data_IF_058424029281
#
_entry.id   IF_058424029281
#
_cell.length_a   1.000
_cell.length_b   1.000
_cell.length_c   1.000
_cell.angle_alpha   90.00
_cell.angle_beta   90.00
_cell.angle_gamma   90.00
#
_symmetry.space_group_name_H-M   'P 1'
#
loop_
_entity.id
_entity.type
_entity.pdbx_description
1 polymer ?
#
# COMPACT_ATOMS: atom_id res chain seq x y z
N UNK A 1 19.03 6.39 9.58
CA UNK A 1 17.67 7.42 10.57
C UNK A 1 17.04 6.91 10.53
N UNK A 2 16.52 6.97 9.17
CA UNK A 2 14.84 6.81 8.61
C UNK A 2 14.35 5.19 8.72
N UNK A 3 15.26 4.25 8.98
CA UNK A 3 14.50 3.07 9.24
C UNK A 3 14.04 3.18 10.44
N UNK A 4 14.77 3.70 11.52
CA UNK A 4 14.26 3.30 13.18
C UNK A 4 13.18 4.55 13.33
N UNK A 5 12.70 4.71 12.51
CA UNK A 5 11.37 5.92 13.27
C UNK A 5 10.23 4.92 12.17
N UNK A 6 10.47 4.06 11.37
CA UNK A 6 9.28 3.14 10.73
C UNK A 6 9.26 1.87 11.41
N UNK A 7 9.96 1.96 12.44
CA UNK A 7 9.50 0.39 13.34
C UNK A 7 9.23 1.29 14.69
N UNK A 8 9.46 2.17 15.47
CA UNK A 8 9.38 3.18 16.25
C UNK A 8 8.13 3.57 16.94
N UNK A 9 7.74 3.98 18.41
CA UNK A 9 6.49 4.92 18.31
C UNK A 9 5.07 4.07 18.04
N UNK A 10 3.99 4.75 17.18
CA UNK A 10 3.26 4.59 16.27
C UNK A 10 3.41 3.39 15.74
N UNK A 11 4.09 3.40 15.23
CA UNK A 11 4.90 1.59 14.00
C UNK A 11 5.60 0.75 14.63
N UNK A 12 5.54 0.78 16.21
CA UNK A 12 5.98 -0.28 16.80
C UNK A 12 4.95 -1.57 16.54
N UNK A 13 4.89 -2.49 16.00
CA UNK A 13 4.21 -4.13 15.49
C UNK A 13 3.69 -4.52 17.02
N UNK A 14 4.48 -4.58 18.12
CA UNK A 14 3.67 -4.67 19.34
C UNK A 14 2.49 -4.34 19.58
N UNK A 15 2.08 -2.43 19.40
CA UNK A 15 0.58 -2.07 19.76
C UNK A 15 -0.30 -2.53 18.82
N UNK A 16 -0.29 -3.10 17.56
CA UNK A 16 -1.54 -3.66 16.28
C UNK A 16 -1.16 -5.30 16.26
N UNK A 17 -1.21 -5.33 17.47
CA UNK A 17 -2.09 -6.99 17.47
C UNK A 17 -3.71 -7.13 17.68
N UNK A 18 -4.08 -8.05 16.87
CA UNK A 18 -5.11 -8.05 16.66
C UNK A 18 -5.94 -9.31 17.80
N UNK A 19 -6.84 -9.07 18.27
CA UNK A 19 -7.44 -10.28 19.62
C UNK A 19 -8.47 -11.48 18.90
N UNK A 20 -9.09 -11.81 19.37
CA UNK A 20 -9.62 -12.90 18.90
C UNK A 20 -10.91 -12.35 18.64
N UNK A 21 -11.97 -11.82 19.63
CA UNK A 21 -12.79 -10.77 19.18
C UNK A 21 -12.96 -10.18 18.26
N UNK A 22 -12.03 -9.21 17.91
CA UNK A 22 -12.27 -8.61 16.53
C UNK A 22 -11.81 -9.33 15.69
N UNK A 23 -11.10 -10.42 15.42
CA UNK A 23 -11.47 -11.34 14.05
C UNK A 23 -12.67 -12.32 13.81
N UNK A 24 -12.95 -12.91 14.73
CA UNK A 24 -14.18 -13.78 14.22
C UNK A 24 -15.48 -13.21 14.97
N UNK A 25 -15.83 -12.01 16.10
CA UNK A 25 -17.07 -11.78 16.81
C UNK A 25 -17.17 -10.31 16.36
N UNK A 26 -16.35 -9.27 16.13
CA UNK A 26 -16.57 -7.74 16.60
C UNK A 26 -16.59 -7.55 14.68
N UNK A 27 -17.74 -6.68 14.72
CA UNK A 27 -18.41 -6.26 13.35
C UNK A 27 -17.90 -4.81 13.17
N UNK A 28 -17.34 -4.01 13.91
CA UNK A 28 -16.63 -2.54 13.87
C UNK A 28 -16.51 -2.37 12.79
N UNK A 29 -16.76 -0.95 12.54
CA UNK A 29 -16.53 -0.45 11.18
C UNK A 29 -15.94 1.12 11.33
N UNK A 30 -15.03 1.83 10.66
CA UNK A 30 -14.89 2.95 10.98
C UNK A 30 -13.34 3.05 10.24
N UNK A 31 -12.58 4.45 9.62
CA UNK A 31 -11.52 4.51 9.09
C UNK A 31 -10.66 4.94 10.06
N UNK A 32 -10.94 4.81 11.78
CA UNK A 32 -9.90 5.67 12.85
C UNK A 32 -8.68 4.90 12.73
N UNK A 33 -7.65 5.00 13.69
CA UNK A 33 -6.59 4.18 14.02
C UNK A 33 -6.27 2.95 14.28
N UNK A 34 -5.70 2.07 13.69
CA UNK A 34 -5.52 0.83 14.43
C UNK A 34 -4.28 1.32 15.84
N UNK A 35 -5.24 0.64 17.18
CA UNK A 35 -4.50 0.65 18.23
C UNK A 35 -4.84 -0.73 19.06
N UNK A 36 -3.74 -0.92 20.18
CA UNK A 36 -3.82 -1.95 21.11
C UNK A 36 -5.55 -1.58 21.52
N UNK A 37 -5.84 -2.92 21.54
CA UNK A 37 -6.95 -3.12 22.81
C UNK A 37 -8.21 -3.62 21.59
N UNK A 38 -9.60 -3.47 22.52
CA UNK A 38 -11.10 -4.36 21.83
C UNK A 38 -11.52 -3.15 21.07
N UNK A 39 -11.04 -1.61 21.27
CA UNK A 39 -11.81 -0.70 20.78
C UNK A 39 -11.38 0.49 19.96
N UNK A 40 -10.41 -0.47 18.93
CA UNK A 40 -10.27 -0.44 17.57
C UNK A 40 -11.19 0.30 17.00
N UNK A 41 -10.46 1.57 16.52
CA UNK A 41 -11.79 2.69 15.15
C UNK A 41 -11.41 1.40 14.05
N UNK A 42 -10.41 0.46 13.86
CA UNK A 42 -10.42 -0.23 12.54
C UNK A 42 -11.61 -1.67 12.52
N UNK A 43 -11.56 -2.08 11.67
CA UNK A 43 -12.32 -3.41 11.63
C UNK A 43 -11.30 -4.20 10.86
N UNK A 44 -10.87 -5.00 12.12
CA UNK A 44 -9.89 -6.53 11.88
C UNK A 44 -10.61 -7.68 11.04
N UNK A 45 -11.87 -7.87 10.98
CA UNK A 45 -12.91 -8.72 11.00
C UNK A 45 -12.28 -9.91 10.16
N UNK A 46 -12.42 -11.03 9.95
CA UNK A 46 -12.28 -11.84 9.12
C UNK A 46 -13.82 -11.90 8.07
N UNK A 47 -14.84 -11.61 8.56
CA UNK A 47 -15.65 -12.07 8.01
C UNK A 47 -16.45 -13.40 8.15
N UNK A 48 -17.33 -13.54 8.90
CA UNK A 48 -18.21 -14.59 9.22
C UNK A 48 -18.51 -16.33 8.37
N UNK A 49 -18.47 -15.82 6.93
CA UNK A 49 -18.56 -16.63 6.12
C UNK A 49 -17.27 -16.88 5.48
N UNK A 50 -16.85 -16.02 5.66
CA UNK A 50 -15.14 -16.37 5.36
C UNK A 50 -14.24 -17.27 6.13
N UNK A 51 -14.85 -17.71 7.19
CA UNK A 51 -14.15 -18.92 7.82
C UNK A 51 -15.39 -20.02 8.31
N UNK A 52 -16.52 -19.70 8.09
CA UNK A 52 -17.54 -20.77 8.50
C UNK A 52 -17.51 -21.90 7.71
N UNK A 53 -17.31 -21.26 6.05
CA UNK A 53 -17.35 -21.75 4.73
C UNK A 53 -16.11 -22.82 5.07
N UNK A 54 -15.04 -22.66 5.01
CA UNK A 54 -13.59 -23.64 5.78
C UNK A 54 -14.10 -25.06 6.70
N UNK A 55 -14.60 -24.22 7.69
CA UNK A 55 -14.56 -24.94 8.90
C UNK A 55 -15.69 -26.15 8.64
N UNK A 56 -17.41 -26.01 7.45
CA UNK A 56 -18.44 -26.62 7.02
C UNK A 56 -17.01 -27.51 6.13
N UNK A 57 -16.26 -26.96 5.23
CA UNK A 57 -15.66 -27.66 4.04
C UNK A 57 -15.01 -28.95 5.22
N UNK A 58 -13.67 -28.39 6.07
CA UNK A 58 -13.46 -29.32 6.63
C UNK A 58 -14.07 -30.35 7.67
N UNK A 59 -15.49 -30.42 7.90
CA UNK A 59 -16.49 -31.26 8.49
C UNK A 59 -16.79 -32.18 7.73
N UNK A 60 -17.26 -31.54 6.14
CA UNK A 60 -17.77 -32.30 4.87
C UNK A 60 -16.70 -33.32 4.62
N UNK A 61 -15.50 -32.98 5.05
CA UNK A 61 -14.16 -33.68 4.22
C UNK A 61 -14.31 -34.74 5.31
N UNK A 62 -14.31 -34.39 6.22
CA UNK A 62 -13.81 -35.54 7.84
C UNK A 62 -15.14 -36.71 7.48
N UNK A 63 -16.72 -36.59 7.27
CA UNK A 63 -17.42 -37.01 7.16
C UNK A 63 -17.34 -38.22 5.95
N UNK A 64 -16.85 -37.52 4.88
CA UNK A 64 -17.00 -38.06 3.68
C UNK A 64 -15.73 -38.70 3.14
N UNK A 65 -14.39 -38.72 4.68
CA UNK A 65 -13.33 -39.19 4.08
C UNK A 65 -12.51 -39.52 3.30
N UNK A 66 -12.78 -37.89 2.33
CA UNK A 66 -11.88 -37.42 1.32
C UNK A 66 -10.35 -36.43 1.94
N UNK A 67 -9.62 -36.79 1.48
CA UNK A 67 -8.52 -36.11 2.03
C UNK A 67 -8.14 -35.11 0.70
N UNK A 68 -8.14 -33.97 0.93
CA UNK A 68 -7.97 -33.05 0.32
C UNK A 68 -6.43 -32.30 0.41
N UNK A 69 -5.15 -32.86 0.14
CA UNK A 69 -4.24 -32.00 0.22
C UNK A 69 -4.14 -30.63 0.17
N UNK A 70 -4.61 -29.92 -1.16
CA UNK A 70 -4.66 -28.91 -1.58
C UNK A 70 -5.83 -28.19 -0.12
N UNK A 71 -6.59 -28.30 0.22
CA UNK A 71 -7.50 -27.82 1.08
C UNK A 71 -6.93 -27.50 2.57
N UNK A 72 -5.66 -28.48 3.01
CA UNK A 72 -5.30 -28.30 4.29
C UNK A 72 -3.75 -27.64 4.14
N UNK A 73 -3.53 -27.48 2.85
CA UNK A 73 -2.08 -26.23 2.75
C UNK A 73 -3.24 -25.00 2.66
N UNK A 74 -4.35 -24.31 2.29
CA UNK A 74 -4.52 -23.20 2.07
C UNK A 74 -4.74 -22.75 3.39
N UNK A 75 -5.67 -24.01 3.94
CA UNK A 75 -6.35 -23.86 5.30
C UNK A 75 -5.16 -23.63 6.43
N UNK A 76 -4.36 -24.51 6.61
CA UNK A 76 -2.84 -24.25 7.11
C UNK A 76 -2.51 -22.82 7.09
N UNK A 77 -1.63 -22.26 5.97
CA UNK A 77 -1.88 -20.78 5.61
C UNK A 77 -2.43 -20.16 6.22
N UNK A 78 -3.98 -19.93 6.06
CA UNK A 78 -4.26 -19.16 6.59
C UNK A 78 -4.72 -18.91 8.37
N UNK A 79 -4.42 -20.12 8.53
CA UNK A 79 -4.45 -20.12 10.15
C UNK A 79 -3.29 -19.45 10.64
N UNK A 80 -2.12 -19.94 9.82
CA UNK A 80 -0.98 -19.45 10.22
C UNK A 80 -0.44 -18.06 10.14
N UNK A 81 -1.39 -17.46 8.92
CA UNK A 81 -1.25 -16.13 9.07
C UNK A 81 -2.19 -14.94 10.04
N UNK A 82 -3.53 -15.66 10.56
CA UNK A 82 -3.84 -14.98 11.63
C UNK A 82 -3.34 -15.40 12.79
N UNK A 83 -2.58 -16.13 13.12
CA UNK A 83 -1.74 -16.50 14.02
C UNK A 83 -0.61 -15.31 14.31
N UNK A 84 -0.13 -14.94 13.09
CA UNK A 84 0.83 -13.81 13.23
C UNK A 84 0.04 -12.35 13.32
N UNK A 85 -1.36 -12.21 13.12
CA UNK A 85 -2.03 -11.14 13.40
C UNK A 85 -1.94 -11.23 15.42
N UNK A 86 -2.38 -12.34 15.80
CA UNK A 86 -2.21 -12.15 17.66
C UNK A 86 -1.12 -12.19 18.04
N UNK A 87 -1.30 -11.65 19.17
CA UNK A 87 -0.04 -11.04 20.05
C UNK A 87 0.91 -12.45 20.45
N UNK A 88 -0.05 -13.53 20.49
CA UNK A 88 0.60 -15.09 20.92
C UNK A 88 1.81 -15.06 20.05
N UNK A 89 1.64 -14.64 18.77
CA UNK A 89 3.39 -14.87 18.06
C UNK A 89 4.16 -13.93 17.95
N UNK A 90 4.13 -13.44 19.05
CA UNK A 90 5.48 -12.02 19.16
C UNK A 90 6.99 -12.89 19.37
N UNK A 91 7.26 -13.79 19.48
CA UNK A 91 8.28 -15.13 19.43
C UNK A 91 8.70 -14.76 18.46
N UNK A 92 7.67 -14.80 17.20
CA UNK A 92 8.30 -15.00 15.77
C UNK A 92 8.28 -13.80 15.55
N UNK A 93 8.21 -12.82 15.81
CA UNK A 93 8.00 -11.19 15.19
C UNK A 93 9.67 -11.20 15.95
N UNK A 94 9.94 -11.54 17.20
CA UNK A 94 11.38 -11.22 17.99
C UNK A 94 12.52 -11.54 17.29
N UNK A 95 12.09 -13.18 16.62
CA UNK A 95 13.42 -14.01 15.91
C UNK A 95 13.35 -13.42 14.45
N UNK A 96 12.27 -12.71 13.96
CA UNK A 96 12.89 -12.24 12.66
C UNK A 96 12.68 -10.85 12.84
N UNK A 97 14.07 -9.93 12.93
CA UNK A 97 13.82 -8.47 12.96
C UNK A 97 13.45 -7.92 12.09
N UNK A 98 13.40 -8.26 11.01
CA UNK A 98 12.80 -8.20 9.69
C UNK A 98 11.41 -7.77 9.50
N UNK A 99 10.86 -8.49 10.60
CA UNK A 99 9.10 -8.54 10.45
C UNK A 99 8.65 -7.26 11.51
N UNK A 100 9.71 -6.86 11.85
CA UNK A 100 9.18 -5.24 12.38
C UNK A 100 8.95 -4.07 11.35
N UNK A 101 9.35 -4.11 10.11
CA UNK A 101 9.35 -3.21 8.91
C UNK A 101 7.97 -3.32 8.46
N UNK A 102 6.80 -4.94 8.36
CA UNK A 102 5.77 -4.61 8.34
C UNK A 102 4.89 -4.07 9.63
N UNK A 103 5.35 -3.22 10.30
CA UNK A 103 4.67 -2.16 11.08
C UNK A 103 3.17 -3.07 11.71
N UNK A 104 2.65 -3.30 11.02
CA UNK A 104 0.95 -3.87 11.36
C UNK A 104 1.12 -5.00 11.24
N UNK A 105 0.92 -6.22 12.27
CA UNK A 105 0.60 -7.70 12.00
C UNK A 105 -0.60 -8.03 11.44
N UNK A 106 -2.42 -7.39 11.91
CA UNK A 106 -3.20 -7.17 10.93
C UNK A 106 -3.34 -7.02 9.50
N UNK A 107 -2.05 -6.71 8.95
CA UNK A 107 -1.43 -6.58 7.19
C UNK A 107 -1.81 -8.40 6.93
N UNK A 108 -1.49 -9.12 7.86
CA UNK A 108 -1.39 -10.59 7.15
C UNK A 108 -3.10 -10.42 7.06
N UNK A 109 -4.17 -10.57 7.76
CA UNK A 109 -5.73 -10.23 7.31
C UNK A 109 -5.92 -10.86 6.17
N UNK A 110 -5.39 -9.76 5.00
CA UNK A 110 -5.80 -10.29 3.32
C UNK A 110 -5.27 -11.57 3.37
N UNK A 111 -3.77 -11.82 3.44
CA UNK A 111 -3.72 -12.97 2.82
C UNK A 111 -4.49 -14.45 3.36
N UNK A 112 -4.63 -14.14 4.99
CA UNK A 112 -5.24 -15.00 5.59
C UNK A 112 -6.71 -15.34 4.94
N UNK A 113 -7.38 -14.03 4.72
CA UNK A 113 -9.02 -14.13 3.90
C UNK A 113 -8.54 -14.59 2.48
N UNK A 114 -7.90 -14.47 1.79
CA UNK A 114 -7.54 -15.08 0.50
C UNK A 114 -7.00 -16.62 0.29
N UNK A 115 -6.46 -17.20 1.67
CA UNK A 115 -6.10 -18.34 1.72
C UNK A 115 -7.56 -19.55 2.48
N UNK A 116 -8.75 -18.48 3.13
CA UNK A 116 -10.06 -18.79 3.36
C UNK A 116 -10.69 -19.10 1.80
N UNK A 117 -10.77 -18.14 1.12
CA UNK A 117 -11.30 -18.26 0.08
C UNK A 117 -10.67 -19.36 -0.78
N UNK A 118 -9.68 -19.37 -0.84
CA UNK A 118 -9.49 -20.98 -1.95
C UNK A 118 -10.09 -22.23 -0.52
N UNK A 119 -9.48 -22.18 0.23
CA UNK A 119 -9.92 -23.22 0.90
C UNK A 119 -11.82 -23.34 0.94
N UNK A 120 -12.20 -22.57 1.00
CA UNK A 120 -13.88 -22.41 0.71
C UNK A 120 -14.29 -23.44 -0.61
N UNK A 121 -13.50 -23.02 -1.36
CA UNK A 121 -13.63 -23.70 -3.02
C UNK A 121 -13.56 -25.37 -3.32
N UNK A 122 -12.97 -25.74 -2.24
CA UNK A 122 -13.21 -27.46 -1.75
C UNK A 122 -14.71 -27.92 -1.17
N UNK A 123 -15.38 -27.44 -0.60
CA UNK A 123 -17.14 -27.55 0.21
C UNK A 123 -17.69 -27.66 -1.76
N UNK A 124 -18.20 -29.17 -1.79
CA UNK A 124 -19.04 -29.93 -2.86
C UNK A 124 -20.16 -29.32 -2.88
N UNK A 125 -20.11 -28.11 -3.28
CA UNK A 125 -21.48 -27.07 -3.48
C UNK A 125 -22.19 -27.31 -4.90
N UNK A 126 -23.26 -27.52 -5.22
CA UNK A 126 -23.74 -26.91 -6.19
C UNK A 126 -23.65 -25.68 -7.15
N UNK A 127 -23.46 -25.42 -8.22
CA UNK A 127 -23.33 -23.51 -8.12
C UNK A 127 -24.09 -23.10 -8.04
N UNK A 128 -25.39 -23.15 -8.16
CA UNK A 128 -26.40 -21.73 -7.60
C UNK A 128 -26.42 -21.79 -6.15
N UNK A 129 -25.83 -22.91 -5.41
CA UNK A 129 -25.11 -22.62 -3.97
C UNK A 129 -23.95 -21.71 -3.55
N UNK A 130 -23.13 -21.92 -4.33
CA UNK A 130 -22.06 -21.04 -4.30
C UNK A 130 -22.51 -19.60 -4.85
N UNK A 131 -23.47 -19.41 -5.84
CA UNK A 131 -23.65 -18.59 -5.94
C UNK A 131 -24.55 -17.38 -4.81
N UNK A 132 -25.43 -18.42 -4.31
CA UNK A 132 -26.14 -17.89 -2.87
C UNK A 132 -25.28 -17.67 -1.64
N UNK A 133 -23.92 -18.28 -1.97
CA UNK A 133 -23.11 -18.24 -0.90
C UNK A 133 -22.19 -16.45 -0.65
N UNK A 134 -21.75 -16.41 -2.48
CA UNK A 134 -21.16 -15.26 -2.59
C UNK A 134 -22.25 -13.56 -2.33
N UNK A 135 -23.68 -14.06 -2.74
CA UNK A 135 -24.49 -12.78 -2.03
C UNK A 135 -24.34 -13.05 -1.15
N UNK A 136 -24.61 -13.93 0.02
CA UNK A 136 -24.84 -13.70 1.19
C UNK A 136 -23.24 -13.08 1.70
N UNK A 137 -21.99 -13.32 1.19
CA UNK A 137 -21.11 -12.35 1.31
C UNK A 137 -20.94 -11.17 1.44
N UNK A 138 -21.37 -10.78 0.16
CA UNK A 138 -21.47 -9.45 -0.28
C UNK A 138 -22.42 -8.65 0.93
N UNK A 139 -23.26 -9.22 0.72
CA UNK A 139 -24.68 -8.20 1.76
C UNK A 139 -24.35 -8.40 3.05
N UNK A 140 -23.51 -9.29 3.70
CA UNK A 140 -23.09 -9.75 4.99
C UNK A 140 -21.90 -8.63 5.37
N UNK A 141 -21.19 -8.46 4.25
CA UNK A 141 -19.91 -7.09 4.57
C UNK A 141 -19.97 -5.94 3.92
N UNK A 142 -21.27 -5.78 3.39
CA UNK A 142 -21.97 -4.24 2.88
C UNK A 142 -21.25 -2.94 3.37
N UNK A 143 -21.65 -3.15 4.70
CA UNK A 143 -21.08 -2.25 5.34
C UNK A 143 -19.86 -1.62 5.16
N UNK A 144 -18.32 -2.57 5.19
CA UNK A 144 -17.29 -2.02 5.30
C UNK A 144 -16.76 -1.29 3.51
N UNK A 145 -18.24 -1.53 2.59
CA UNK A 145 -18.30 -0.27 1.70
C UNK A 145 -18.90 1.05 1.68
N UNK A 146 -19.41 1.18 2.68
CA UNK A 146 -19.94 2.55 3.19
C UNK A 146 -18.70 3.52 3.48
N UNK A 147 -18.98 4.95 2.51
CA UNK A 147 -18.11 5.79 2.95
C UNK A 147 -18.78 6.62 4.03
N UNK A 148 -17.81 6.93 5.23
CA UNK A 148 -17.28 7.54 6.33
C UNK A 148 -18.20 8.88 5.98
N UNK A 149 -17.79 10.05 5.48
CA UNK A 149 -18.33 11.13 5.24
C UNK A 149 -18.56 11.06 3.67
N UNK A 150 -19.81 12.02 3.53
CA UNK A 150 -19.64 12.25 1.88
C UNK A 150 -19.57 13.67 2.17
N UNK A 151 -18.97 14.37 1.05
CA UNK A 151 -18.64 15.63 1.04
C UNK A 151 -19.71 15.95 -0.45
N UNK A 152 -20.38 16.74 -0.30
CA UNK A 152 -21.00 17.17 -1.93
C UNK A 152 -20.52 18.62 -1.75
N UNK A 153 -19.82 18.84 -3.42
CA UNK A 153 -19.56 20.91 -3.39
C UNK A 153 -18.27 21.15 -2.67
N UNK A 154 -17.37 19.78 -2.58
CA UNK A 154 -15.81 19.73 -1.98
C UNK A 154 -14.99 20.52 -3.36
N UNK A 155 -15.20 22.44 -2.86
CA UNK A 155 -14.52 23.19 -3.31
C UNK A 155 -13.40 23.89 -2.63
N UNK A 156 -12.38 22.36 -1.60
CA UNK A 156 -11.17 22.78 -1.27
C UNK A 156 -10.18 23.38 -2.53
N UNK A 157 -9.51 24.82 -2.20
CA UNK A 157 -8.07 25.18 -2.62
C UNK A 157 -7.32 24.01 -2.28
N UNK A 158 -7.12 22.95 -2.17
CA UNK A 158 -5.50 22.60 -1.69
C UNK A 158 -4.29 23.05 -1.64
N UNK A 159 -4.61 24.06 -0.81
CA UNK A 159 -3.73 24.92 -0.80
C UNK A 159 -3.29 24.45 0.91
N UNK A 160 -3.30 23.64 1.71
CA UNK A 160 -3.03 23.00 3.16
C UNK A 160 -2.44 21.32 3.00
N UNK A 161 -1.20 21.16 2.66
CA UNK A 161 -0.83 20.24 3.13
C UNK A 161 -1.03 19.25 4.30
N UNK A 162 -2.58 19.34 4.84
CA UNK A 162 -2.64 18.78 6.49
C UNK A 162 -2.03 17.26 6.50
N UNK A 163 -1.38 17.13 7.40
CA UNK A 163 -1.21 15.29 7.21
C UNK A 163 -0.02 15.47 7.88
N UNK A 164 0.24 14.90 9.46
CA UNK A 164 1.47 14.34 9.96
C UNK A 164 1.96 13.20 9.40
N UNK A 165 0.87 12.78 9.00
CA UNK A 165 1.83 11.13 8.61
C UNK A 165 2.57 11.41 6.74
N UNK A 166 2.25 12.59 6.22
CA UNK A 166 3.30 12.77 5.36
C UNK A 166 4.75 12.71 5.82
N UNK A 167 4.61 13.33 6.54
CA UNK A 167 6.06 13.57 7.24
C UNK A 167 7.31 12.34 7.03
N UNK A 168 6.42 11.11 7.26
CA UNK A 168 6.95 9.67 7.39
C UNK A 168 7.66 9.84 6.00
N UNK A 169 7.02 10.33 5.00
CA UNK A 169 7.06 9.74 3.67
C UNK A 169 8.42 10.66 3.07
N UNK A 170 8.59 12.07 3.88
CA UNK A 170 9.17 12.92 3.35
C UNK A 170 10.97 12.34 2.91
N UNK A 171 11.38 12.92 2.28
CA UNK A 171 12.82 12.81 1.87
C UNK A 171 13.72 12.76 2.43
N UNK A 172 14.70 12.08 3.15
CA UNK A 172 15.90 12.27 3.79
C UNK A 172 16.97 13.95 3.63
N UNK A 173 16.37 14.43 2.77
CA UNK A 173 17.34 15.41 2.10
C UNK A 173 16.40 17.21 2.74
N UNK A 174 14.71 16.66 3.00
CA UNK A 174 14.01 17.67 3.52
C UNK A 174 14.67 18.04 5.07
N UNK A 175 15.14 18.84 5.53
CA UNK A 175 14.82 18.68 7.35
C UNK A 175 13.66 19.70 7.43
N UNK A 176 12.77 20.17 6.66
CA UNK A 176 11.70 20.54 7.05
C UNK A 176 10.66 19.96 6.21
N UNK A 177 8.95 19.91 6.16
CA UNK A 177 8.05 19.68 5.36
C UNK A 177 6.88 21.11 5.41
N UNK A 178 6.83 21.35 4.09
CA UNK A 178 6.37 22.39 3.85
C UNK A 178 4.70 22.24 4.28
N UNK A 179 4.37 23.21 5.04
CA UNK A 179 2.99 23.36 6.17
C UNK A 179 1.72 23.67 4.81
N UNK A 180 2.42 24.63 3.75
CA UNK A 180 1.39 24.95 3.02
C UNK A 180 1.74 24.20 0.93
N UNK A 181 1.12 24.41 0.46
CA UNK A 181 1.32 23.71 -0.94
C UNK A 181 1.32 25.29 -1.70
N UNK A 182 1.80 25.68 -2.64
CA UNK A 182 1.90 26.68 -3.44
C UNK A 182 1.87 25.96 -4.74
N UNK A 183 1.04 25.82 -5.34
CA UNK A 183 0.91 26.02 -6.81
C UNK A 183 1.61 27.15 -7.58
N UNK A 184 2.45 26.48 -8.04
CA UNK A 184 2.88 27.91 -9.21
C UNK A 184 2.39 27.19 -10.31
N UNK A 185 1.45 28.31 -10.83
CA UNK A 185 1.22 28.12 -11.81
C UNK A 185 1.99 28.81 -13.45
N UNK A 186 3.61 29.01 -13.36
CA UNK A 186 4.22 28.89 -14.37
C UNK A 186 5.19 27.37 -14.67
N UNK A 187 5.03 26.59 -13.83
CA UNK A 187 5.49 25.06 -14.44
C UNK A 187 3.99 24.31 -14.39
N UNK A 188 4.39 23.11 -15.38
CA UNK A 188 3.67 22.66 -16.25
C UNK A 188 3.98 21.11 -15.44
N UNK A 189 3.13 20.32 -14.49
CA UNK A 189 3.29 19.15 -14.04
C UNK A 189 3.01 18.14 -14.82
N UNK A 190 3.43 17.00 -15.16
CA UNK A 190 2.86 15.46 -15.58
C UNK A 190 3.35 14.30 -14.28
N UNK A 191 3.27 13.50 -14.93
CA UNK A 191 3.34 12.36 -13.65
C UNK A 191 5.13 11.95 -13.77
N UNK A 192 5.91 12.37 -14.59
CA UNK A 192 7.06 11.77 -14.36
C UNK A 192 8.43 13.14 -14.87
N UNK A 193 7.52 14.29 -14.98
CA UNK A 193 8.16 15.54 -15.22
C UNK A 193 7.45 16.86 -15.01
N UNK A 194 8.38 17.67 -14.80
CA UNK A 194 8.48 19.65 -14.88
C UNK A 194 8.68 20.12 -15.85
N UNK A 195 7.85 20.94 -16.16
CA UNK A 195 8.47 21.95 -17.54
C UNK A 195 7.86 23.03 -17.12
N UNK A 196 8.65 24.43 -17.26
CA UNK A 196 8.07 25.78 -18.04
C UNK A 196 9.66 26.42 -18.71
N UNK A 197 8.56 27.43 -19.25
CA UNK A 197 9.77 28.52 -19.81
C UNK A 197 9.70 30.01 -18.97
N UNK A 198 11.24 29.88 -19.04
CA UNK A 198 11.98 31.02 -17.98
C UNK A 198 12.00 32.21 -18.71
N UNK A 199 11.75 33.78 -18.69
CA UNK A 199 12.65 34.72 -18.96
C UNK A 199 13.46 35.62 -17.99
N UNK A 200 14.57 35.13 -17.44
CA UNK A 200 15.45 35.66 -16.26
C UNK A 200 16.04 37.30 -16.87
N UNK A 201 16.21 38.15 -15.94
CA UNK A 201 16.25 39.55 -16.12
C UNK A 201 17.58 39.86 -15.22
N UNK A 202 17.87 38.78 -14.46
CA UNK A 202 18.95 38.81 -13.68
C UNK A 202 19.11 37.22 -12.69
N UNK A 203 20.88 37.42 -12.57
CA UNK A 203 20.93 35.97 -11.97
C UNK A 203 19.97 35.44 -10.84
N UNK A 204 19.79 34.42 -11.05
CA UNK A 204 18.34 33.45 -10.18
C UNK A 204 18.78 32.39 -10.02
N UNK A 205 18.49 32.10 -8.36
CA UNK A 205 18.87 30.54 -7.42
C UNK A 205 16.95 30.32 -8.32
N UNK A 206 16.91 29.21 -9.02
CA UNK A 206 15.03 28.81 -9.17
C UNK A 206 15.48 27.14 -8.27
N UNK A 207 14.29 27.47 -7.88
CA UNK A 207 13.46 26.46 -6.48
C UNK A 207 12.50 25.86 -7.39
N UNK A 208 12.60 24.56 -7.67
CA UNK A 208 12.07 23.73 -8.51
C UNK A 208 10.56 23.59 -7.49
N UNK A 209 9.23 23.48 -7.99
CA UNK A 209 8.48 23.28 -7.09
C UNK A 209 8.41 21.29 -6.91
N UNK A 210 9.34 20.36 -6.95
CA UNK A 210 9.40 19.07 -6.81
C UNK A 210 11.01 18.60 -5.94
N UNK A 211 10.05 17.93 -5.02
CA UNK A 211 11.22 17.46 -3.99
C UNK A 211 12.07 16.05 -4.52
N UNK A 212 13.00 16.32 -4.53
CA UNK A 212 14.06 15.22 -4.73
C UNK A 212 14.15 13.71 -4.61
N UNK A 213 14.25 13.33 -5.96
CA UNK A 213 14.47 11.68 -5.80
C UNK A 213 15.54 11.07 -6.46
N UNK A 214 15.91 10.20 -6.18
CA UNK A 214 16.99 9.35 -7.04
C UNK A 214 16.67 9.12 -8.77
N UNK A 215 17.41 9.56 -9.70
CA UNK A 215 17.38 9.31 -10.80
C UNK A 215 16.31 10.61 -11.39
N UNK A 216 16.09 12.01 -10.80
CA UNK A 216 15.92 12.73 -11.68
C UNK A 216 17.30 13.48 -12.60
N UNK A 217 16.92 13.98 -13.46
CA UNK A 217 17.91 14.75 -14.40
C UNK A 217 17.26 16.26 -14.83
N UNK A 218 18.01 17.25 -14.96
CA UNK A 218 17.74 18.64 -15.06
C UNK A 218 17.92 18.65 -16.44
N UNK A 219 17.00 19.19 -17.64
CA UNK A 219 17.32 19.62 -18.70
C UNK A 219 17.10 21.47 -18.75
N UNK A 220 18.30 22.00 -19.60
CA UNK A 220 18.06 23.41 -19.64
C UNK A 220 18.42 23.41 -21.57
N UNK A 221 17.47 23.64 -22.01
CA UNK A 221 17.75 24.13 -23.53
C UNK A 221 18.33 22.61 -24.52
N UNK A 222 17.33 21.26 -23.98
CA UNK A 222 17.94 20.06 -24.29
C UNK A 222 18.87 19.64 -23.45
N UNK A 223 19.58 20.42 -22.69
CA UNK A 223 21.23 19.76 -22.57
C UNK A 223 21.17 19.31 -21.08
N UNK A 224 21.57 18.71 -20.51
CA UNK A 224 21.55 17.72 -18.98
C UNK A 224 22.79 19.05 -18.44
N UNK A 225 21.42 19.11 -17.16
CA UNK A 225 22.40 20.64 -16.67
C UNK A 225 22.38 20.09 -14.85
N UNK A 226 23.77 20.37 -14.53
CA UNK A 226 23.64 20.05 -13.15
C UNK A 226 22.74 20.88 -12.16
N UNK A 227 22.48 20.24 -10.97
CA UNK A 227 21.70 21.06 -9.98
C UNK A 227 21.89 20.45 -8.42
N UNK A 228 21.84 21.01 -6.89
CA UNK A 228 21.39 21.13 -6.22
C UNK A 228 20.53 20.64 -5.53
N UNK A 229 20.70 20.15 -4.06
CA UNK A 229 19.43 19.57 -3.42
C UNK A 229 19.42 20.67 -2.13
N UNK A 230 18.10 21.50 -2.05
CA UNK A 230 18.11 22.35 -1.22
C UNK A 230 17.82 21.38 0.20
N UNK A 231 18.14 21.54 1.47
CA UNK A 231 18.06 21.65 2.46
C UNK A 231 17.23 21.82 3.25
N UNK A 232 16.48 22.87 3.23
CA UNK A 232 14.93 22.99 3.12
C UNK A 232 14.05 22.05 3.30
N UNK A 233 13.30 22.06 2.20
CA UNK A 233 12.39 21.06 1.44
C UNK A 233 12.87 20.10 1.03
N UNK A 234 13.95 19.75 0.44
CA UNK A 234 14.56 18.91 -0.50
C UNK A 234 13.99 18.48 -1.78
N UNK A 235 14.50 20.20 -1.98
CA UNK A 235 13.94 20.35 -3.34
C UNK A 235 15.10 20.42 -4.31
N UNK A 236 14.75 20.31 -5.53
CA UNK A 236 16.03 20.68 -6.91
C UNK A 236 15.89 21.96 -7.08
N UNK A 237 17.55 22.43 -6.87
CA UNK A 237 17.71 23.86 -6.71
C UNK A 237 18.61 23.78 -8.00
N UNK A 238 18.96 25.05 -8.95
CA UNK A 238 19.67 25.35 -9.70
C UNK A 238 19.90 27.14 -9.76
N UNK A 239 21.09 27.50 -9.89
CA UNK A 239 21.13 28.72 -10.69
C UNK A 239 21.44 29.00 -11.64
N UNK A 240 20.57 30.21 -12.32
CA UNK A 240 20.84 30.50 -13.64
C UNK A 240 21.13 32.26 -13.83
N UNK A 241 21.69 32.12 -15.13
CA UNK A 241 21.85 34.02 -15.20
C UNK A 241 20.86 34.44 -16.23
N UNK A 242 21.28 35.76 -16.00
CA UNK A 242 19.82 36.22 -17.26
C UNK A 242 19.90 35.79 -18.62
N UNK A 243 18.44 35.41 -19.12
CA UNK A 243 18.62 34.95 -20.33
C UNK A 243 17.19 34.10 -20.51
N UNK A 244 16.88 33.57 -21.43
CA UNK A 244 15.67 32.61 -22.05
C UNK A 244 15.73 31.30 -21.87
N UNK A 245 14.96 30.59 -21.31
CA UNK A 245 15.57 29.33 -20.69
C UNK A 245 14.27 28.28 -20.88
N UNK A 246 14.30 27.52 -22.11
CA UNK A 246 13.00 26.30 -21.43
C UNK A 246 13.38 24.84 -21.01
N UNK A 247 13.33 24.99 -19.67
CA UNK A 247 13.69 24.30 -18.81
C UNK A 247 12.53 23.03 -18.26
N UNK A 248 13.48 21.51 -18.24
CA UNK A 248 12.42 20.16 -18.30
C UNK A 248 13.32 19.32 -16.80
N UNK A 249 12.67 19.34 -15.73
CA UNK A 249 13.33 18.02 -15.08
C UNK A 249 11.96 16.63 -15.12
N UNK A 250 13.03 15.64 -15.33
CA UNK A 250 12.69 14.34 -15.44
C UNK A 250 13.00 13.43 -14.78
N UNK A 251 11.90 12.41 -14.36
CA UNK A 251 12.02 11.44 -13.57
C UNK A 251 12.42 10.19 -14.18
N UNK A 252 13.49 9.82 -14.79
CA UNK A 252 13.95 8.28 -14.80
C UNK A 252 13.63 6.96 -13.97
N UNK A 253 13.06 5.86 -14.82
CA UNK A 253 13.22 4.87 -14.06
C UNK A 253 15.27 4.11 -13.29
N UNK A 254 14.93 3.95 -12.22
CA UNK A 254 16.23 3.13 -11.86
C UNK A 254 16.47 2.18 -12.57
N UNK A 255 17.59 1.42 -12.88
CA UNK A 255 17.93 -0.20 -13.46
C UNK A 255 17.88 -1.18 -13.23
N UNK A 256 16.90 -0.92 -11.56
CA UNK A 256 16.42 -1.88 -11.01
C UNK A 256 14.88 -2.11 -10.90
N UNK A 257 13.88 -1.31 -11.21
CA UNK A 257 12.89 -0.76 -11.61
C UNK A 257 12.76 -1.09 -13.14
N UNK A 258 13.47 -0.88 -14.34
CA UNK A 258 14.02 -0.87 -15.24
C UNK A 258 13.65 -2.88 -15.83
N UNK A 259 14.61 -3.45 -14.68
CA UNK A 259 14.69 -4.50 -14.85
C UNK A 259 13.23 -5.71 -14.15
N UNK A 260 12.92 -4.87 -13.17
CA UNK A 260 11.37 -5.50 -12.05
C UNK A 260 10.72 -5.05 -13.27
N UNK A 261 10.36 -4.39 -13.86
CA UNK A 261 9.41 -3.85 -15.07
C UNK A 261 9.46 -4.78 -16.31
N UNK A 262 10.74 -5.43 -16.71
CA UNK A 262 11.04 -6.26 -17.51
C UNK A 262 10.48 -7.77 -17.49
N UNK A 263 10.86 -7.88 -16.46
CA UNK A 263 10.83 -9.39 -15.80
C UNK A 263 8.91 -9.80 -15.12
N UNK A 264 8.43 -8.71 -14.68
CA UNK A 264 6.70 -8.67 -14.63
C UNK A 264 5.73 -8.50 -16.52
N UNK A 265 6.42 -7.96 -17.08
CA UNK A 265 6.32 -7.96 -18.50
C UNK A 265 5.88 -9.67 -19.21
N UNK A 266 7.52 -10.17 -18.76
CA UNK A 266 7.89 -11.51 -19.40
C UNK A 266 6.68 -12.32 -18.48
N UNK A 267 6.30 -12.23 -17.22
CA UNK A 267 5.98 -12.94 -16.45
C UNK A 267 3.92 -13.20 -17.14
N UNK A 268 3.43 -11.77 -17.46
CA UNK A 268 2.29 -11.78 -18.49
C UNK A 268 2.31 -12.28 -19.70
N UNK A 269 3.22 -12.79 -20.26
CA UNK A 269 3.61 -13.28 -21.57
C UNK A 269 3.52 -14.85 -21.36
N UNK A 270 4.32 -15.37 -20.15
CA UNK A 270 4.48 -16.61 -20.23
C UNK A 270 3.45 -17.23 -19.08
N UNK A 271 2.45 -16.91 -18.72
CA UNK A 271 1.39 -17.06 -17.59
C UNK A 271 0.19 -17.68 -19.09
N UNK A 272 0.24 -17.11 -20.15
CA UNK A 272 -0.97 -17.77 -20.56
C UNK A 272 -0.63 -18.93 -21.50
N UNK A 273 1.20 -18.79 -21.68
CA UNK A 273 2.13 -19.95 -22.58
C UNK A 273 1.46 -21.34 -21.53
N UNK A 274 1.89 -20.91 -19.81
CA UNK A 274 2.05 -22.28 -19.00
C UNK A 274 0.27 -22.82 -18.75
N UNK A 275 -0.50 -22.03 -19.16
CA UNK A 275 -1.79 -22.63 -18.90
C UNK A 275 -1.98 -22.79 -20.28
N UNK A 276 -1.87 -22.68 -21.68
CA UNK A 276 -2.25 -23.56 -23.03
C UNK A 276 -1.15 -24.75 -22.71
N UNK A 277 0.00 -25.31 -22.41
CA UNK A 277 0.63 -26.10 -21.61
C UNK A 277 -0.31 -27.24 -20.89
N UNK A 278 -0.93 -26.93 -20.18
CA UNK A 278 -1.39 -27.47 -19.37
C UNK A 278 -2.74 -28.41 -19.47
N UNK A 279 -3.46 -27.48 -20.73
CA UNK A 279 -4.70 -27.93 -21.57
C UNK A 279 -3.99 -28.92 -22.28
N UNK A 280 -2.86 -29.29 -22.57
CA UNK A 280 -2.74 -30.61 -23.88
C UNK A 280 -2.24 -31.53 -23.08
#
# INVERSE_FOLDING_TARGET
TTMSTMTQDYFNYTNHFTTLHQLFISRSWGYGASLWGPNDDMAFSVGWLQWLIPLITLIVLILTQKNSKPFLFFSFFALFFLFLTHNKSTFIWQTFPFMAYFQFPWRFLGIAVFCLSLASSFLPLRQWLAIIFIILTIITNFNYFKEDIWYQNYNLPITKVSGEGLKDYWPKYGQNFPTEYIANPLYTKKSNQVTTDLNLTQKTDLLLPVVYFPNMKLFINQQEHPYTIDSHYGQVKTTLNPGSYNLKLIFYNTPIRTIANFISLLALFFLPYLWRLKEK
#
